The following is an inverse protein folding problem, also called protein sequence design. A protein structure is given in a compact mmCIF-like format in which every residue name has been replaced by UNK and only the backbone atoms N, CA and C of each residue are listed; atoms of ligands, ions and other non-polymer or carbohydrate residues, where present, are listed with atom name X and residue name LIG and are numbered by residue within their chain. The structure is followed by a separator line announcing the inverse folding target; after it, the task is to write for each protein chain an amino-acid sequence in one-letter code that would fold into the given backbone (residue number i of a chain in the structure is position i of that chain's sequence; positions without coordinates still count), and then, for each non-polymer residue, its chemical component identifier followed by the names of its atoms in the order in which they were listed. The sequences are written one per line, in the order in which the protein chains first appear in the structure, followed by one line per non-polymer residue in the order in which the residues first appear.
data_IF_802593500986
#
_entry.id   IF_802593500986
#
_cell.length_a   1.000
_cell.length_b   1.000
_cell.length_c   1.000
_cell.angle_alpha   90.00
_cell.angle_beta   90.00
_cell.angle_gamma   90.00
#
_symmetry.space_group_name_H-M   'P 1'
#
loop_
_entity.id
_entity.type
_entity.pdbx_description
1 polymer ?
#
# COMPACT_ATOMS: atom_id res chain seq x y z
N UNK A 1 10.77 -8.39 35.68
CA UNK A 1 9.68 -8.94 35.07
C UNK A 1 9.53 -8.59 33.33
N UNK A 2 9.38 -9.81 32.93
CA UNK A 2 9.05 -9.08 31.22
C UNK A 2 7.65 -8.66 30.72
N UNK A 3 7.74 -7.85 30.44
CA UNK A 3 6.04 -7.04 29.77
C UNK A 3 5.91 -8.40 28.79
N UNK A 4 4.55 -7.93 28.85
CA UNK A 4 3.80 -9.38 28.22
C UNK A 4 4.27 -8.94 26.54
N UNK A 5 3.95 -9.63 25.48
CA UNK A 5 4.37 -9.39 23.68
C UNK A 5 2.91 -8.46 23.43
N UNK A 6 3.20 -7.89 22.90
CA UNK A 6 2.23 -7.06 22.04
C UNK A 6 1.62 -7.25 21.35
N UNK A 7 0.30 -7.45 21.73
CA UNK A 7 -0.77 -8.37 20.07
C UNK A 7 -1.26 -6.81 19.42
N UNK A 8 -1.52 -6.77 18.53
CA UNK A 8 -2.34 -5.30 17.50
C UNK A 8 -2.89 -6.21 17.05
N UNK A 9 -4.20 -5.94 16.82
CA UNK A 9 -4.93 -5.60 15.84
C UNK A 9 -5.19 -5.23 14.36
N UNK A 10 -5.83 -5.84 13.37
CA UNK A 10 -5.38 -5.11 12.06
C UNK A 10 -5.84 -3.43 11.79
N UNK A 11 -7.13 -3.25 13.22
CA UNK A 11 -7.41 -1.96 13.23
C UNK A 11 -5.93 -0.72 13.83
N UNK A 12 -5.26 -1.57 15.05
CA UNK A 12 -4.39 -1.04 15.84
C UNK A 12 -2.74 -0.72 14.84
N UNK A 13 -2.94 -1.87 13.75
CA UNK A 13 -1.70 -1.93 13.08
C UNK A 13 -2.11 -0.53 11.83
N UNK A 14 -3.22 -0.47 11.41
CA UNK A 14 -3.51 0.69 10.02
C UNK A 14 -3.27 1.82 11.19
N UNK A 15 -4.08 2.21 12.44
CA UNK A 15 -3.80 3.69 13.54
C UNK A 15 -2.20 3.59 13.55
N UNK A 16 -1.38 2.87 13.77
CA UNK A 16 0.39 3.01 14.07
C UNK A 16 1.05 3.14 12.40
N UNK A 17 0.75 2.60 11.60
CA UNK A 17 1.53 3.13 10.15
C UNK A 17 0.17 3.64 9.11
N UNK A 18 -0.23 4.82 10.16
CA UNK A 18 -1.09 5.89 9.36
C UNK A 18 -1.86 5.81 8.07
N UNK A 19 -2.36 4.39 7.68
CA UNK A 19 -2.88 3.64 6.40
C UNK A 19 -4.33 3.47 7.03
N UNK A 20 -5.09 3.10 5.75
CA UNK A 20 -6.38 2.41 5.87
C UNK A 20 -6.28 1.00 6.33
N UNK A 21 -7.39 0.75 6.40
CA UNK A 21 -7.24 -0.95 6.95
C UNK A 21 -7.40 -1.84 5.97
N UNK A 22 -7.83 -1.69 4.85
CA UNK A 22 -8.47 -2.21 3.86
C UNK A 22 -6.60 -2.73 2.94
N UNK A 23 -5.79 -1.82 3.09
CA UNK A 23 -4.17 -1.66 2.83
C UNK A 23 -4.08 -2.92 3.63
N UNK A 24 -3.63 -2.59 4.78
CA UNK A 24 -3.35 -3.86 5.88
C UNK A 24 -3.67 -5.03 5.50
N UNK A 25 -5.12 -5.34 5.69
CA UNK A 25 -5.52 -6.28 5.06
C UNK A 25 -5.08 -7.16 3.72
N UNK A 26 -5.17 -5.73 2.68
CA UNK A 26 -4.68 -6.52 1.34
C UNK A 26 -2.77 -7.40 1.59
N UNK A 27 -1.92 -6.27 2.43
CA UNK A 27 -0.53 -7.17 2.83
C UNK A 27 -0.69 -8.14 3.32
N UNK A 28 -1.59 -8.34 4.30
CA UNK A 28 -1.43 -9.77 5.36
C UNK A 28 -2.02 -10.73 4.26
N UNK A 29 -3.07 -10.57 3.63
CA UNK A 29 -3.56 -11.36 2.70
C UNK A 29 -2.14 -11.87 1.65
N UNK A 30 -2.26 -11.00 0.68
CA UNK A 30 -1.04 -11.18 -0.58
C UNK A 30 0.55 -12.00 -0.09
N UNK A 31 0.73 -11.23 1.15
CA UNK A 31 1.61 -12.28 1.90
C UNK A 31 1.82 -13.50 3.28
N UNK A 32 0.55 -13.73 2.96
CA UNK A 32 -0.07 -15.20 3.71
C UNK A 32 0.81 -14.59 5.22
N UNK A 33 0.50 -13.37 5.49
CA UNK A 33 1.32 -13.20 7.10
C UNK A 33 0.32 -13.71 8.10
N UNK A 34 0.74 -15.17 8.78
CA UNK A 34 -0.14 -15.46 10.13
C UNK A 34 -1.11 -14.66 11.00
N UNK A 35 -1.61 -14.85 11.33
CA UNK A 35 -1.98 -13.84 12.62
C UNK A 35 -1.42 -15.21 13.93
N UNK A 36 -1.09 -14.07 14.72
CA UNK A 36 -0.25 -14.75 16.55
C UNK A 36 -1.75 -15.13 16.99
N UNK A 37 -3.02 -14.82 16.71
CA UNK A 37 -3.52 -15.48 17.55
C UNK A 37 -5.08 -14.66 17.50
N UNK A 38 -6.11 -14.91 18.38
CA UNK A 38 -7.27 -13.82 18.40
C UNK A 38 -7.52 -13.09 19.47
N UNK A 39 -8.31 -11.86 19.40
CA UNK A 39 -8.92 -11.25 20.63
C UNK A 39 -10.33 -11.13 19.97
N UNK A 40 -10.74 -11.86 20.83
CA UNK A 40 -12.10 -12.33 20.53
C UNK A 40 -12.20 -12.62 18.92
N UNK A 41 -13.06 -11.85 18.29
CA UNK A 41 -13.09 -11.78 16.71
C UNK A 41 -11.66 -11.42 15.82
N UNK A 42 -11.34 -10.53 16.61
CA UNK A 42 -10.04 -9.61 16.14
C UNK A 42 -8.89 -10.49 15.72
N UNK A 43 -8.60 -10.77 14.90
CA UNK A 43 -7.11 -11.21 14.12
C UNK A 43 -6.07 -10.53 15.23
N UNK A 44 -5.18 -11.16 15.93
CA UNK A 44 -4.03 -10.34 16.74
C UNK A 44 -2.44 -11.06 15.97
N UNK A 45 -1.90 -9.84 15.68
CA UNK A 45 -0.51 -9.73 15.60
C UNK A 45 0.47 -9.52 15.93
N UNK A 46 1.97 -9.95 16.16
CA UNK A 46 2.86 -9.76 17.16
C UNK A 46 3.70 -7.90 16.25
N UNK A 47 4.89 -7.34 17.37
CA UNK A 47 5.43 -6.40 16.54
C UNK A 47 6.15 -6.58 15.60
N UNK A 48 6.91 -7.93 15.37
CA UNK A 48 7.20 -8.78 14.40
C UNK A 48 6.39 -8.34 13.00
N UNK A 49 5.27 -8.86 12.62
CA UNK A 49 4.40 -8.74 11.88
C UNK A 49 3.86 -7.48 11.58
N UNK A 50 4.00 -6.62 12.37
CA UNK A 50 4.26 -5.22 12.20
C UNK A 50 5.26 -4.48 11.46
N UNK A 51 6.26 -4.99 11.76
CA UNK A 51 7.24 -4.39 10.87
C UNK A 51 7.36 -5.15 9.47
N UNK A 52 7.06 -6.61 9.55
CA UNK A 52 7.02 -6.88 7.92
C UNK A 52 5.95 -6.23 7.21
N UNK A 53 4.59 -5.61 7.23
CA UNK A 53 3.58 -5.36 7.07
C UNK A 53 4.09 -3.56 7.04
N UNK A 54 5.09 -2.73 7.26
CA UNK A 54 5.35 -1.86 7.13
C UNK A 54 6.25 -1.78 6.17
N UNK A 55 7.22 -2.86 5.82
CA UNK A 55 8.16 -3.19 4.84
C UNK A 55 7.52 -3.00 3.57
N UNK A 56 6.41 -3.78 3.38
CA UNK A 56 5.77 -4.28 2.23
C UNK A 56 4.94 -3.28 1.89
N UNK A 57 4.13 -2.33 3.05
CA UNK A 57 3.89 -1.09 2.87
C UNK A 57 4.36 0.01 2.16
N UNK A 58 5.58 -0.30 2.80
CA UNK A 58 6.84 1.00 2.32
C UNK A 58 7.40 0.34 0.48
N UNK A 59 7.46 -1.32 0.58
CA UNK A 59 7.61 -1.66 -1.46
C UNK A 59 6.49 -1.17 -2.07
N UNK A 60 5.32 -1.03 -1.74
CA UNK A 60 4.24 -1.28 -2.29
C UNK A 60 4.16 0.78 -3.00
N UNK A 61 4.55 1.11 -1.96
CA UNK A 61 4.16 2.67 -2.14
C UNK A 61 5.26 3.24 -3.31
N UNK A 62 6.88 2.28 -3.42
CA UNK A 62 7.59 3.01 -3.87
C UNK A 62 7.65 2.45 -5.28
N UNK A 63 6.75 0.95 -5.39
CA UNK A 63 6.28 0.20 -6.85
C UNK A 63 5.46 1.55 -7.64
N UNK A 64 4.60 1.98 -7.03
CA UNK A 64 3.95 2.68 -7.65
C UNK A 64 3.59 4.28 -7.96
N UNK A 65 5.40 4.83 -7.64
CA UNK A 65 5.91 5.99 -8.43
C UNK A 65 6.31 5.82 -9.25
N UNK A 66 5.24 5.23 -10.67
CA UNK A 66 6.03 4.63 -11.93
C UNK A 66 5.61 5.90 -12.46
N UNK A 67 5.91 7.14 -12.94
CA UNK A 67 5.20 7.95 -14.10
C UNK A 67 5.99 7.38 -15.44
N UNK A 68 4.37 6.83 -15.89
CA UNK A 68 4.86 6.31 -17.43
C UNK A 68 4.49 7.43 -18.64
N UNK A 69 5.47 7.93 -18.92
CA UNK A 69 5.48 8.43 -20.21
C UNK A 69 5.49 8.05 -21.16
N UNK A 70 4.60 7.66 -22.08
CA UNK A 70 4.45 7.52 -23.67
C UNK A 70 3.85 8.68 -24.49
N UNK A 71 5.18 8.57 -25.62
CA UNK A 71 5.07 9.68 -27.01
C UNK A 71 4.53 8.55 -27.73
N UNK A 72 3.34 9.20 -27.78
CA UNK A 72 2.62 8.29 -29.33
C UNK A 72 2.08 8.95 -30.35
N UNK A 73 1.87 9.11 -31.13
CA UNK A 73 1.36 9.77 -32.78
C UNK A 73 0.50 10.72 -32.11
N UNK A 74 -0.69 10.94 -31.18
CA UNK A 74 -1.34 11.32 -30.65
C UNK A 74 -1.11 12.60 -29.62
N UNK A 75 0.20 12.19 -29.16
CA UNK A 75 1.03 13.02 -28.51
C UNK A 75 1.38 12.77 -27.17
N UNK A 76 1.92 13.58 -26.04
CA UNK A 76 2.26 12.90 -24.74
C UNK A 76 2.00 12.51 -23.80
N UNK A 77 1.22 10.75 -23.21
CA UNK A 77 0.50 10.54 -22.41
C UNK A 77 1.60 10.24 -20.95
N UNK A 78 0.92 10.96 -19.93
CA UNK A 78 1.24 10.82 -18.34
C UNK A 78 0.24 9.98 -17.47
N UNK A 79 0.46 8.81 -17.12
CA UNK A 79 -0.16 8.13 -16.33
C UNK A 79 -0.04 8.18 -15.21
N UNK A 80 -0.70 8.33 -13.72
CA UNK A 80 -0.01 8.55 -12.11
C UNK A 80 -0.98 7.54 -11.78
N UNK A 81 -0.50 6.41 -10.68
CA UNK A 81 -1.19 5.74 -10.23
C UNK A 81 -1.14 6.23 -8.18
N UNK A 82 -2.13 5.53 -7.96
CA UNK A 82 -2.54 5.83 -6.65
C UNK A 82 -2.16 4.81 -6.03
N UNK A 83 -1.71 4.39 -4.91
CA UNK A 83 -2.76 2.88 -3.98
C UNK A 83 -3.42 2.65 -3.69
N UNK A 84 -4.56 3.29 -4.43
CA UNK A 84 -6.16 2.86 -4.14
C UNK A 84 -6.70 2.46 -5.75
N UNK A 85 -5.98 2.93 -6.60
CA UNK A 85 -6.46 2.77 -8.39
C UNK A 85 -5.62 3.83 -8.93
N UNK A 86 -6.63 3.88 -9.67
CA UNK A 86 -5.47 5.74 -10.80
C UNK A 86 -5.87 6.90 -10.58
N UNK A 87 -4.96 7.52 -10.24
CA UNK A 87 -4.72 9.35 -9.51
C UNK A 87 -4.87 9.77 -10.65
N UNK A 88 -4.30 9.89 -11.73
CA UNK A 88 -4.56 10.70 -12.88
C UNK A 88 -3.99 10.35 -14.19
N UNK A 89 -4.74 10.66 -15.09
CA UNK A 89 -4.82 10.17 -16.67
C UNK A 89 -4.29 11.84 -17.47
N UNK A 90 -3.26 12.26 -17.72
CA UNK A 90 -2.88 13.52 -19.02
C UNK A 90 -2.62 13.00 -19.80
N UNK A 91 -2.99 14.11 -21.19
CA UNK A 91 -2.73 13.90 -22.50
C UNK A 91 -2.73 15.25 -23.19
N UNK A 92 -1.09 15.51 -23.32
CA UNK A 92 -1.05 16.82 -24.04
C UNK A 92 -0.58 16.34 -25.75
N UNK A 93 -1.85 17.35 -26.41
CA UNK A 93 -1.83 16.95 -27.70
C UNK A 93 -0.49 17.35 -28.31
N UNK A 94 0.08 16.96 -29.61
CA UNK A 94 0.84 17.54 -30.29
C UNK A 94 0.58 18.36 -31.00
N UNK A 95 0.96 19.36 -30.56
CA UNK A 95 1.29 20.79 -31.30
C UNK A 95 1.78 21.33 -32.66
N UNK A 96 1.21 20.74 -33.57
CA UNK A 96 1.64 21.03 -35.05
C UNK A 96 1.96 22.27 -35.19
N UNK A 97 3.20 22.29 -35.15
CA UNK A 97 3.77 23.96 -35.94
C UNK A 97 3.05 23.86 -37.16
N UNK A 98 2.54 25.01 -37.78
CA UNK A 98 2.46 25.29 -38.58
C UNK A 98 2.96 26.07 -39.61
#
# INVERSE_FOLDING_TARGET
MSQPPLLLTVGEVARRLDTKIHRIEYIIRSRRIEATGWAGHARVFSEASLDHIASELSRMNAELVDKVNFDGPGGNVAITFHPTGLKSLTQQPLEIAQ
#
